data_IF_027353878881
#
_entry.id   IF_027353878881
#
_cell.length_a   1.000
_cell.length_b   1.000
_cell.length_c   1.000
_cell.angle_alpha   90.00
_cell.angle_beta   90.00
_cell.angle_gamma   90.00
#
_symmetry.space_group_name_H-M   'P 1'
#
loop_
_entity.id
_entity.type
_entity.pdbx_description
1 polymer ?
#
# COMPACT_ATOMS: atom_id res chain seq x y z
N UNK A 1 7.25 16.19 -1.30
CA UNK A 1 7.21 15.91 -2.42
C UNK A 1 8.28 14.35 -1.61
N UNK A 2 9.01 14.13 -0.69
CA UNK A 2 9.41 13.27 0.05
C UNK A 2 8.38 12.37 0.99
N UNK A 3 7.87 13.31 1.29
CA UNK A 3 6.75 12.40 2.41
C UNK A 3 5.87 11.12 2.17
N UNK A 4 5.80 10.39 0.93
CA UNK A 4 5.34 9.69 0.52
C UNK A 4 6.09 8.52 1.14
N UNK A 5 7.69 8.50 0.90
CA UNK A 5 8.47 7.09 1.40
C UNK A 5 8.81 6.85 3.26
N UNK A 6 8.49 8.14 3.94
CA UNK A 6 9.12 7.86 5.34
C UNK A 6 7.85 7.61 5.98
N UNK A 7 6.71 7.63 5.45
CA UNK A 7 5.37 7.38 6.21
C UNK A 7 5.30 5.37 5.90
N UNK A 8 5.78 4.65 5.15
CA UNK A 8 5.96 3.38 5.18
C UNK A 8 7.37 2.39 5.95
N UNK A 9 7.60 2.90 6.63
CA UNK A 9 8.93 2.73 7.30
C UNK A 9 8.59 2.69 8.68
N UNK A 10 7.93 3.51 8.49
CA UNK A 10 7.44 3.92 10.71
C UNK A 10 6.62 3.35 10.96
N UNK A 11 5.85 3.22 9.82
CA UNK A 11 4.21 2.68 10.51
C UNK A 11 4.05 1.03 10.44
N UNK A 12 4.81 0.67 9.80
CA UNK A 12 4.91 -1.51 10.61
C UNK A 12 5.34 -1.33 11.10
N UNK A 13 6.42 -0.99 11.63
CA UNK A 13 7.64 -0.92 13.13
C UNK A 13 6.92 -0.81 14.45
N UNK A 14 5.97 0.34 14.34
CA UNK A 14 5.14 1.36 15.03
C UNK A 14 3.93 0.21 15.83
N UNK A 15 3.53 -0.50 15.48
CA UNK A 15 2.12 -1.22 15.44
C UNK A 15 2.23 -2.37 16.28
N UNK A 16 1.57 -2.37 17.00
CA UNK A 16 1.73 -3.26 17.94
C UNK A 16 0.45 -4.47 17.80
N UNK A 17 0.82 -5.60 17.79
CA UNK A 17 0.09 -7.02 17.65
C UNK A 17 -1.25 -6.94 17.40
N UNK A 18 -2.24 -6.37 18.55
CA UNK A 18 -2.86 -6.07 18.91
C UNK A 18 -4.01 -5.51 17.71
N UNK A 19 -3.03 -4.36 17.36
CA UNK A 19 -3.65 -3.76 16.44
C UNK A 19 -3.96 -3.88 15.17
N UNK A 20 -3.08 -5.41 14.91
CA UNK A 20 -3.16 -5.28 13.21
C UNK A 20 -3.95 -7.05 13.35
N UNK A 21 -4.39 -7.45 11.81
CA UNK A 21 -4.49 -8.83 11.74
C UNK A 21 -4.51 -9.17 10.49
N UNK A 22 -4.49 -10.23 10.10
CA UNK A 22 -4.06 -11.13 8.63
C UNK A 22 -5.60 -10.39 7.68
N UNK A 23 -5.67 -9.65 6.69
CA UNK A 23 -6.92 -9.17 5.55
C UNK A 23 -7.14 -10.78 5.42
N UNK A 24 -6.71 -12.15 5.11
CA UNK A 24 -7.06 -13.25 4.74
C UNK A 24 -8.12 -13.57 5.89
N UNK A 25 -7.39 -13.68 7.20
CA UNK A 25 -8.78 -14.07 8.37
C UNK A 25 -9.96 -12.63 7.47
N UNK A 26 -10.37 -11.86 7.27
CA UNK A 26 -11.32 -11.72 7.03
C UNK A 26 -12.11 -11.84 5.60
N UNK A 27 -11.19 -12.20 4.52
CA UNK A 27 -11.61 -12.62 3.24
C UNK A 27 -12.26 -14.55 3.33
N UNK A 28 -11.24 -15.30 4.18
CA UNK A 28 -12.12 -16.70 4.81
C UNK A 28 -13.32 -16.38 5.47
N UNK A 29 -13.74 -15.27 6.18
CA UNK A 29 -15.32 -15.39 6.41
C UNK A 29 -16.35 -15.01 5.29
N UNK A 30 -15.92 -14.15 4.60
CA UNK A 30 -16.92 -14.25 3.16
C UNK A 30 -17.12 -15.03 2.39
N UNK A 31 -16.12 -16.05 2.13
CA UNK A 31 -15.90 -17.43 1.43
C UNK A 31 -15.90 -17.23 -0.06
N UNK A 32 -14.39 -15.78 -0.67
CA UNK A 32 -14.79 -15.29 -2.09
C UNK A 32 -15.26 -16.35 -3.26
N UNK A 33 -16.36 -15.93 -4.16
CA UNK A 33 -16.11 -17.06 -5.11
C UNK A 33 -14.98 -17.45 -6.03
N UNK A 34 -15.17 -18.43 -6.11
CA UNK A 34 -13.87 -19.35 -7.05
C UNK A 34 -13.41 -18.14 -8.29
N UNK A 35 -14.23 -17.68 -8.69
CA UNK A 35 -14.12 -16.34 -9.87
C UNK A 35 -13.01 -15.48 -9.16
N UNK A 36 -13.03 -15.28 -8.14
CA UNK A 36 -12.44 -13.80 -7.51
C UNK A 36 -11.03 -14.19 -8.27
N UNK A 37 -10.49 -12.85 -8.35
CA UNK A 37 -8.81 -12.78 -8.66
C UNK A 37 -8.19 -11.86 -8.09
N UNK A 38 -9.07 -10.60 -7.83
CA UNK A 38 -8.61 -9.65 -7.47
C UNK A 38 -9.07 -8.95 -6.46
N UNK A 39 -8.74 -8.33 -5.25
CA UNK A 39 -9.25 -7.74 -4.23
C UNK A 39 -8.96 -6.33 -4.30
N UNK A 40 -10.04 -5.50 -4.68
CA UNK A 40 -10.46 -4.21 -4.33
C UNK A 40 -10.42 -3.45 -3.40
N UNK A 41 -9.97 -2.61 -3.14
CA UNK A 41 -10.09 -1.23 -1.86
C UNK A 41 -10.85 0.03 -2.18
N UNK A 42 -11.81 0.66 -1.64
CA UNK A 42 -11.95 1.91 -1.41
C UNK A 42 -12.13 2.81 -0.35
N UNK A 43 -11.57 3.92 -0.36
CA UNK A 43 -11.53 5.01 0.46
C UNK A 43 -12.57 5.38 1.14
N UNK A 44 -12.87 6.13 2.17
CA UNK A 44 -13.79 6.96 2.52
C UNK A 44 -14.31 8.52 1.73
N UNK A 45 -15.08 8.65 1.20
CA UNK A 45 -15.21 9.78 0.55
C UNK A 45 -16.01 10.75 0.93
N UNK A 46 -15.44 11.74 1.93
CA UNK A 46 -16.59 12.60 2.50
C UNK A 46 -16.35 14.02 1.88
N UNK A 47 -16.31 14.34 1.08
CA UNK A 47 -16.37 16.13 0.45
C UNK A 47 -16.43 17.05 1.35
N UNK A 48 -17.24 17.17 1.50
CA UNK A 48 -18.00 18.33 3.32
C UNK A 48 -16.79 18.27 4.30
N UNK A 49 -16.09 17.21 4.64
CA UNK A 49 -15.14 17.08 5.67
C UNK A 49 -13.91 17.13 5.48
N UNK A 50 -13.46 16.46 4.28
CA UNK A 50 -12.49 16.16 3.95
C UNK A 50 -12.09 17.11 2.63
N UNK A 51 -11.64 18.30 3.33
CA UNK A 51 -11.13 19.65 1.93
C UNK A 51 -9.89 19.30 1.50
N UNK A 52 -9.22 18.32 1.22
CA UNK A 52 -8.16 17.80 0.29
C UNK A 52 -8.90 17.41 -0.93
N UNK A 53 -10.09 16.79 -0.92
CA UNK A 53 -10.75 15.95 -1.78
C UNK A 53 -11.85 17.28 -2.69
N UNK A 54 -11.74 18.38 -2.15
CA UNK A 54 -12.24 19.51 -3.04
C UNK A 54 -11.46 20.03 -3.49
N UNK A 55 -10.12 20.15 -3.25
CA UNK A 55 -9.10 21.39 -3.96
C UNK A 55 -9.03 21.08 -5.46
N UNK A 56 -9.07 22.45 -6.19
CA UNK A 56 -8.69 21.93 -7.75
C UNK A 56 -7.38 21.57 -8.26
N UNK A 57 -6.45 21.36 -6.86
CA UNK A 57 -5.26 20.76 -7.23
C UNK A 57 -5.25 19.62 -6.73
N UNK A 58 -6.44 18.55 -6.35
CA UNK A 58 -6.90 17.33 -6.41
C UNK A 58 -6.57 16.66 -7.98
N UNK A 59 -5.46 15.71 -8.46
CA UNK A 59 -5.63 15.03 -9.67
C UNK A 59 -6.13 13.98 -9.24
N UNK A 60 -6.71 13.23 -8.14
CA UNK A 60 -7.07 11.50 -7.54
C UNK A 60 -8.31 12.03 -8.02
N UNK A 61 -8.82 11.00 -9.50
CA UNK A 61 -10.24 10.78 -8.81
C UNK A 61 -10.82 9.76 -7.74
N UNK A 62 -11.78 10.63 -7.33
CA UNK A 62 -12.36 9.81 -5.64
C UNK A 62 -13.50 9.77 -5.84
N UNK A 63 -13.63 8.06 -4.79
CA UNK A 63 -12.81 7.88 -4.03
C UNK A 63 -11.50 7.12 -4.48
N UNK A 64 -10.34 7.18 -3.89
CA UNK A 64 -9.07 6.56 -3.95
C UNK A 64 -9.29 5.00 -3.82
N UNK A 65 -8.80 4.03 -4.77
CA UNK A 65 -8.46 3.43 -5.08
C UNK A 65 -7.52 1.90 -5.05
N UNK A 66 -7.50 1.44 -4.62
CA UNK A 66 -6.20 0.20 -4.41
C UNK A 66 -6.54 -1.25 -4.74
N UNK A 67 -6.03 -1.89 -5.32
CA UNK A 67 -6.07 -3.29 -5.63
C UNK A 67 -5.05 -4.24 -5.72
N UNK A 68 -5.54 -5.63 -4.71
CA UNK A 68 -4.27 -6.91 -4.99
C UNK A 68 -4.69 -8.00 -5.70
N UNK A 69 -3.53 -8.60 -6.16
CA UNK A 69 -4.04 -10.09 -6.20
C UNK A 69 -4.80 -10.61 -5.21
N UNK A 70 -5.36 -11.85 -5.59
CA UNK A 70 -5.99 -13.05 -4.66
C UNK A 70 -4.83 -13.14 -3.76
N UNK A 71 -4.00 -13.85 -4.37
CA UNK A 71 -2.97 -14.53 -3.66
C UNK A 71 -2.23 -13.80 -2.71
N UNK A 72 -1.82 -12.35 -3.16
CA UNK A 72 -0.95 -11.32 -2.56
C UNK A 72 -2.09 -10.90 -0.96
N UNK A 73 -3.18 -10.47 -1.42
CA UNK A 73 -4.49 -10.67 -0.24
C UNK A 73 -4.36 -11.29 0.82
N UNK A 74 -4.16 -12.85 -0.02
CA UNK A 74 -4.17 -13.83 1.45
C UNK A 74 -2.60 -13.93 1.68
N UNK A 75 -1.78 -13.19 1.62
CA UNK A 75 -0.72 -13.12 2.00
C UNK A 75 -0.51 -13.31 3.94
N UNK A 76 0.29 -13.72 4.49
CA UNK A 76 0.53 -13.60 6.08
C UNK A 76 0.75 -12.35 6.28
N UNK A 77 1.28 -11.46 5.63
CA UNK A 77 2.22 -10.32 5.47
C UNK A 77 1.35 -8.90 5.15
N UNK A 78 0.00 -9.46 4.47
CA UNK A 78 -0.52 -8.27 4.16
C UNK A 78 -1.62 -7.89 5.20
N UNK A 79 -2.31 -7.49 5.93
CA UNK A 79 -2.50 -7.14 7.31
C UNK A 79 -3.87 -5.82 6.81
N UNK A 80 -4.31 -5.62 7.98
CA UNK A 80 -5.62 -4.80 8.31
C UNK A 80 -4.52 -3.86 9.89
N UNK A 81 -4.99 -2.41 9.97
CA UNK A 81 -4.77 -2.09 11.39
C UNK A 81 -5.83 -1.14 11.38
N UNK A 82 -6.16 -1.69 12.50
CA UNK A 82 -7.44 -0.62 13.55
C UNK A 82 -6.70 -0.15 14.35
N UNK A 83 -5.67 -0.27 14.73
CA UNK A 83 -4.98 0.62 15.95
C UNK A 83 -3.73 1.00 15.46
N UNK A 84 -2.68 1.88 16.36
CA UNK A 84 -1.58 2.24 16.63
C UNK A 84 -1.09 2.57 18.44
N UNK A 85 -0.31 1.80 18.60
CA UNK A 85 0.60 1.76 19.80
C UNK A 85 -0.89 1.20 21.20
N UNK A 86 -1.59 0.55 20.67
CA UNK A 86 -3.00 0.20 21.56
C UNK A 86 -4.16 0.83 21.46
N UNK A 87 -3.87 2.07 20.62
CA UNK A 87 -4.86 2.68 20.84
C UNK A 87 -5.78 2.73 19.54
N UNK A 88 -6.56 3.53 19.30
CA UNK A 88 -8.09 3.08 18.16
C UNK A 88 -7.05 4.02 16.88
N UNK A 89 -7.22 3.75 15.85
CA UNK A 89 -6.04 4.51 14.58
C UNK A 89 -6.74 5.72 14.51
N UNK A 90 -5.80 7.28 14.48
CA UNK A 90 -6.61 8.41 13.77
C UNK A 90 -6.62 8.51 12.51
N UNK A 91 -7.97 9.64 12.14
CA UNK A 91 -7.75 10.00 11.83
C UNK A 91 -7.20 9.85 10.19
N UNK A 92 -5.87 10.84 10.65
CA UNK A 92 -4.85 10.88 9.58
C UNK A 92 -3.84 9.83 9.31
N UNK A 93 -4.19 8.82 10.25
CA UNK A 93 -3.57 7.55 10.10
C UNK A 93 -4.35 6.50 9.43
N UNK A 94 -5.34 6.53 8.82
CA UNK A 94 -6.32 6.10 8.11
C UNK A 94 -7.58 5.29 8.42
N UNK A 95 -8.30 5.71 9.69
CA UNK A 95 -9.33 5.33 10.60
C UNK A 95 -10.67 5.31 9.66
N UNK A 96 -11.15 4.29 9.37
CA UNK A 96 -11.46 3.45 10.45
C UNK A 96 -10.60 2.28 10.53
N UNK A 97 -9.92 1.60 9.35
CA UNK A 97 -9.48 0.41 8.79
C UNK A 97 -8.62 1.05 8.01
N UNK A 98 -7.31 0.62 8.25
CA UNK A 98 -6.13 0.68 6.88
C UNK A 98 -5.22 -0.70 6.44
N UNK A 99 -5.25 -0.63 5.23
CA UNK A 99 -4.04 -1.64 4.98
C UNK A 99 -2.74 -1.41 5.19
N UNK A 100 -1.67 -2.61 5.37
CA UNK A 100 -0.38 -2.89 5.69
C UNK A 100 0.44 -4.12 4.45
N UNK A 101 1.14 -3.44 3.39
CA UNK A 101 1.85 -4.35 2.43
C UNK A 101 2.83 -3.78 2.94
N UNK A 102 3.85 -4.73 3.41
CA UNK A 102 5.22 -4.13 3.71
C UNK A 102 6.00 -4.20 2.66
N UNK A 103 5.80 -5.21 1.91
CA UNK A 103 7.13 -4.80 0.54
C UNK A 103 6.18 -4.52 -0.48
N UNK A 104 5.51 -3.82 -0.98
CA UNK A 104 5.17 -2.98 -1.58
C UNK A 104 5.36 -1.27 -1.12
N UNK A 105 5.16 -0.60 -2.36
CA UNK A 105 5.05 0.69 -1.84
C UNK A 105 4.25 1.70 -1.60
N UNK A 106 4.03 2.62 -0.61
CA UNK A 106 2.94 3.19 0.49
C UNK A 106 1.54 3.43 -0.52
N UNK A 107 1.75 4.20 -1.26
CA UNK A 107 0.31 3.95 -1.86
C UNK A 107 -0.25 3.25 -2.12
N UNK A 108 0.03 1.36 -2.28
CA UNK A 108 -0.59 0.83 -1.69
C UNK A 108 -1.38 0.33 -0.73
N UNK A 109 -0.85 0.43 0.65
CA UNK A 109 -1.24 0.81 1.82
C UNK A 109 -2.28 1.56 2.38
N UNK A 110 -3.76 1.79 1.14
CA UNK A 110 -4.77 2.28 1.44
C UNK A 110 -5.20 2.77 2.61
N UNK A 111 -5.88 3.75 2.83
CA UNK A 111 -5.61 4.72 4.33
C UNK A 111 -7.46 4.51 4.30
N UNK A 112 -8.38 4.45 5.50
CA UNK A 112 -9.71 5.03 5.56
C UNK A 112 -10.92 4.18 4.66
N UNK A 113 -10.59 2.43 5.07
CA UNK A 113 -11.14 1.72 3.84
C UNK A 113 -12.64 1.48 4.59
N UNK A 114 -13.30 1.71 3.60
CA UNK A 114 -14.72 1.68 3.90
C UNK A 114 -15.65 0.59 2.82
N UNK A 115 -14.75 0.00 1.88
CA UNK A 115 -15.33 -1.25 0.87
C UNK A 115 -14.13 -2.00 0.37
N UNK A 116 -14.37 -3.47 0.89
CA UNK A 116 -13.68 -4.60 -0.12
C UNK A 116 -14.39 -4.82 -1.00
N UNK A 117 -13.92 -5.13 -2.49
CA UNK A 117 -14.89 -5.99 -3.04
C UNK A 117 -13.64 -7.32 -3.71
N UNK A 118 -13.97 -8.49 -4.11
CA UNK A 118 -13.80 -9.26 -4.92
C UNK A 118 -13.94 -9.30 -6.18
N UNK A 119 -13.03 -9.33 -6.98
CA UNK A 119 -13.51 -8.81 -8.22
C UNK A 119 -13.08 -10.36 -9.73
N UNK A 120 -13.32 -10.71 -10.86
CA UNK A 120 -12.56 -11.48 -11.38
C UNK A 120 -11.87 -10.79 -12.35
N UNK A 121 -11.84 -9.69 -12.98
CA UNK A 121 -11.09 -9.01 -13.34
C UNK A 121 -10.26 -7.97 -12.77
N UNK A 122 -9.09 -7.48 -12.72
CA UNK A 122 -8.35 -6.39 -12.20
C UNK A 122 -8.95 -4.92 -12.65
N UNK A 123 -9.21 -4.42 -11.57
CA UNK A 123 -10.01 -2.91 -11.41
C UNK A 123 -8.55 -2.00 -11.49
N UNK A 124 -8.90 -0.91 -12.01
CA UNK A 124 -7.84 0.24 -12.06
C UNK A 124 -7.85 0.44 -10.41
N UNK A 125 -6.47 0.82 -10.55
CA UNK A 125 -5.90 1.81 -9.33
C UNK A 125 -5.93 3.26 -9.45
N UNK A 126 -6.03 4.08 -8.41
CA UNK A 126 -6.43 5.71 -8.44
C UNK A 126 -5.02 6.22 -9.48
N UNK A 127 -3.64 5.31 -8.95
CA UNK A 127 -2.53 5.78 -9.30
C UNK A 127 -2.18 5.12 -10.67
N UNK A 128 -2.43 4.48 -11.14
CA UNK A 128 -2.78 3.78 -12.23
C UNK A 128 -3.43 4.88 -13.54
N UNK A 129 -4.17 5.16 -13.04
CA UNK A 129 -5.17 6.17 -14.00
C UNK A 129 -4.81 7.38 -13.94
N UNK A 130 -4.11 7.83 -13.00
CA UNK A 130 -3.68 9.46 -12.99
C UNK A 130 -2.31 9.31 -13.93
N UNK A 131 -1.27 8.44 -13.89
CA UNK A 131 -0.06 8.05 -14.08
C UNK A 131 0.60 7.02 -14.41
N UNK A 132 0.16 6.01 -15.62
CA UNK A 132 0.12 4.96 -15.89
C UNK A 132 1.32 4.84 -15.95
N UNK A 133 2.27 5.52 -17.17
CA UNK A 133 3.79 5.24 -17.22
C UNK A 133 4.52 5.25 -16.13
N UNK A 134 4.07 6.17 -14.87
CA UNK A 134 4.96 6.08 -13.62
C UNK A 134 4.73 5.02 -12.44
N UNK A 135 3.49 4.45 -12.42
CA UNK A 135 2.87 3.60 -11.58
C UNK A 135 2.16 2.19 -11.99
N UNK A 136 3.00 1.59 -11.36
CA UNK A 136 2.48 0.01 -11.68
C UNK A 136 1.13 -0.62 -11.18
N UNK A 137 0.87 -1.69 -11.18
CA UNK A 137 -0.21 -2.65 -10.75
C UNK A 137 0.30 -3.04 -9.38
N UNK A 138 1.37 -3.31 -9.33
CA UNK A 138 1.88 -4.51 -8.65
C UNK A 138 2.66 -3.47 -7.10
N UNK A 139 3.28 -2.67 -7.87
CA UNK A 139 4.30 -1.67 -6.86
C UNK A 139 4.85 -2.17 -5.81
N UNK A 140 5.73 -3.15 -6.22
CA UNK A 140 6.50 -3.63 -5.43
C UNK A 140 7.87 -3.09 -4.96
N UNK A 141 8.42 -2.69 -3.94
CA UNK A 141 9.78 -2.09 -3.88
C UNK A 141 10.59 -3.07 -4.93
N UNK A 142 11.42 -2.17 -5.42
CA UNK A 142 11.95 -2.97 -7.00
C UNK A 142 13.32 -1.66 -6.74
N UNK A 143 14.20 -1.74 -6.05
CA UNK A 143 15.63 -0.43 -6.79
C UNK A 143 16.04 -0.49 -7.46
N UNK A 144 16.09 -1.75 -8.51
CA UNK A 144 16.72 -1.95 -10.09
C UNK A 144 15.55 -0.98 -11.16
N UNK A 145 14.25 -0.44 -10.85
CA UNK A 145 13.50 0.03 -11.20
C UNK A 145 13.37 1.50 -10.56
N UNK A 146 14.05 2.32 -11.23
CA UNK A 146 13.84 3.26 -11.26
C UNK A 146 12.67 4.69 -11.53
N UNK A 147 11.69 5.14 -10.87
CA UNK A 147 11.00 6.19 -11.00
C UNK A 147 11.38 7.36 -12.31
N UNK A 148 10.51 7.48 -13.07
CA UNK A 148 10.58 8.67 -14.24
C UNK A 148 11.42 9.81 -13.82
N UNK A 149 11.18 10.49 -12.60
CA UNK A 149 11.70 11.75 -11.85
C UNK A 149 12.55 11.60 -10.40
N UNK A 150 12.66 10.16 -10.24
CA UNK A 150 14.08 9.90 -9.05
C UNK A 150 14.42 8.60 -9.55
N UNK A 151 15.61 8.15 -8.03
CA UNK A 151 16.03 6.88 -8.07
C UNK A 151 15.71 6.41 -7.18
N UNK A 152 15.44 4.58 -7.12
CA UNK A 152 15.08 4.24 -6.03
C UNK A 152 15.96 3.09 -5.35
N UNK A 153 16.94 3.09 -5.67
CA UNK A 153 18.23 2.52 -5.60
C UNK A 153 18.69 3.10 -3.91
N UNK A 154 17.90 4.30 -2.89
CA UNK A 154 18.08 4.40 -1.68
C UNK A 154 17.12 4.72 -0.99
N UNK A 155 17.06 5.08 0.10
CA UNK A 155 16.42 5.07 1.08
C UNK A 155 16.94 5.86 2.51
N UNK A 156 15.74 6.82 3.15
CA UNK A 156 15.98 7.59 4.54
C UNK A 156 15.23 7.18 5.30
N UNK A 157 16.05 6.16 6.29
CA UNK A 157 14.87 5.62 7.42
C UNK A 157 15.14 7.25 8.62
N UNK A 158 13.94 6.57 9.20
CA UNK A 158 13.97 7.62 10.29
C UNK A 158 14.73 6.89 12.12
N UNK A 159 14.70 7.84 12.97
CA UNK A 159 15.05 8.89 12.77
C UNK A 159 16.22 9.68 11.36
N UNK A 160 15.80 10.89 10.89
CA UNK A 160 16.90 11.35 10.06
C UNK A 160 16.67 12.67 10.44
N UNK A 161 18.48 13.73 10.28
CA UNK A 161 18.26 14.72 10.27
C UNK A 161 19.22 15.40 8.86
N UNK A 162 19.19 16.82 8.88
CA UNK A 162 19.82 17.37 8.02
C UNK A 162 21.31 17.29 8.27
N UNK A 163 21.73 17.42 9.53
CA UNK A 163 23.50 16.82 9.92
C UNK A 163 23.72 15.14 9.69
N UNK A 164 22.68 14.58 10.50
CA UNK A 164 22.91 12.81 10.31
C UNK A 164 21.76 11.92 9.40
N UNK A 165 21.48 12.51 8.29
CA UNK A 165 21.23 11.36 6.90
C UNK A 165 21.42 9.91 7.16
N UNK A 166 20.26 9.25 7.83
CA UNK A 166 20.25 7.87 8.05
C UNK A 166 19.60 7.40 6.39
N UNK A 167 20.93 7.57 6.03
CA UNK A 167 20.49 6.86 4.20
C UNK A 167 20.64 5.65 4.08
N UNK A 168 20.23 4.34 3.66
CA UNK A 168 20.36 2.77 3.45
C UNK A 168 19.87 2.68 1.98
N UNK A 169 20.77 1.95 1.25
CA UNK A 169 20.36 1.32 -0.09
C UNK A 169 19.26 0.74 0.60
N UNK A 170 17.73 0.77 -0.64
CA UNK A 170 16.70 0.15 -0.73
C UNK A 170 16.93 -1.66 -0.81
N UNK A 171 16.04 -1.83 -0.09
CA UNK A 171 16.22 -3.55 -0.39
C UNK A 171 14.92 -3.64 -1.49
N UNK A 172 15.21 -5.09 -2.30
CA UNK A 172 13.96 -5.54 -2.84
C UNK A 172 13.12 -6.00 -2.19
N UNK A 173 11.49 -5.56 -3.03
CA UNK A 173 10.35 -6.29 -1.50
C UNK A 173 11.02 -5.51 -0.09
N UNK A 174 11.19 -4.30 -0.22
CA UNK A 174 12.07 -3.74 1.31
C UNK A 174 12.23 -4.67 2.53
N UNK A 175 12.98 -5.97 2.17
CA UNK A 175 13.26 -6.90 2.59
C UNK A 175 12.74 -7.92 3.02
N UNK A 176 11.77 -7.51 2.24
CA UNK A 176 10.67 -9.12 2.36
C UNK A 176 10.77 -10.44 1.62
N UNK A 177 12.29 -10.20 0.93
CA UNK A 177 12.31 -11.07 -0.45
C UNK A 177 11.62 -11.86 -0.10
N UNK A 178 12.37 -13.18 1.15
CA UNK A 178 12.76 -14.44 1.47
C UNK A 178 11.07 -14.80 1.50
N UNK A 179 9.83 -14.15 1.78
CA UNK A 179 8.94 -14.30 2.13
C UNK A 179 7.68 -13.70 0.65
N UNK A 180 7.97 -13.22 -0.06
CA UNK A 180 7.00 -13.34 -0.84
C UNK A 180 7.79 -12.95 -2.30
N UNK A 181 8.68 -13.55 -2.57
CA UNK A 181 9.04 -13.48 -3.77
C UNK A 181 8.53 -14.42 -4.86
N UNK A 182 8.13 -15.46 -3.83
CA UNK A 182 7.53 -16.92 -4.66
C UNK A 182 6.03 -16.29 -5.52
N UNK A 183 5.58 -15.03 -4.92
CA UNK A 183 4.30 -14.80 -5.40
C UNK A 183 4.38 -13.98 -7.25
N UNK A 184 5.78 -14.05 -7.14
CA UNK A 184 6.19 -13.41 -8.47
C UNK A 184 7.18 -14.18 -9.36
N UNK A 185 6.91 -15.64 -9.32
CA UNK A 185 7.84 -16.84 -9.68
C UNK A 185 7.14 -16.33 -11.61
N UNK A 186 8.32 -16.35 -12.15
CA UNK A 186 8.33 -16.52 -13.58
C UNK A 186 7.36 -14.88 -14.19
N UNK A 187 7.55 -14.10 -13.63
CA UNK A 187 6.98 -12.61 -13.65
C UNK A 187 8.55 -11.64 -13.84
N UNK A 188 8.65 -10.98 -15.06
CA UNK A 188 9.33 -9.71 -15.39
C UNK A 188 9.53 -8.42 -14.33
N UNK A 189 9.43 -8.71 -12.88
CA UNK A 189 9.70 -7.46 -12.34
C UNK A 189 10.11 -5.95 -12.69
N UNK A 190 11.08 -6.40 -13.93
CA UNK A 190 11.04 -4.55 -14.44
C UNK A 190 10.08 -4.70 -15.80
N UNK A 191 8.84 -5.04 -15.96
CA UNK A 191 7.78 -4.77 -16.87
C UNK A 191 6.44 -4.66 -16.10
N UNK A 192 6.38 -5.65 -14.76
CA UNK A 192 5.75 -5.49 -14.16
C UNK A 192 5.86 -5.06 -12.56
N UNK A 193 6.09 -3.67 -12.30
CA UNK A 193 6.41 -3.07 -11.21
C UNK A 193 5.15 -2.80 -10.59
#
# INVERSE_FOLDING_TARGET
EDGIRDDLVTGVQDVCSSDLFPLSALLKRFEPKSEGRFVEFKTLYRPSEMRGTRSFSSVIDWPYRECLRLDEAMHPLTLLAVGLYGKTLPNQNGAPLRLVVPWKYGFKSIKSIVEINVTAQQPATSWQMLQPQEYGFYANVNPDVDHPRWSQRFERRLPSSIFNPNRVATLPFNGYGESVSGLYDGMDLRRFY
#
